data_IF_730442714403
#
_entry.id   IF_730442714403
#
_cell.length_a   1.000
_cell.length_b   1.000
_cell.length_c   1.000
_cell.angle_alpha   90.00
_cell.angle_beta   90.00
_cell.angle_gamma   90.00
#
_symmetry.space_group_name_H-M   'P 1'
#
loop_
_entity.id
_entity.type
_entity.pdbx_description
1 polymer ?
#
# COMPACT_ATOMS: atom_id res chain seq x y z
N UNK A 1 -2.47 3.82 -20.44
CA UNK A 1 -1.41 3.86 -19.63
C UNK A 1 -2.39 4.19 -18.58
N UNK A 2 -2.13 3.47 -17.06
CA UNK A 2 -2.69 3.97 -16.04
C UNK A 2 -2.68 4.73 -15.51
N UNK A 3 -3.64 5.60 -14.23
CA UNK A 3 -2.66 6.76 -13.71
C UNK A 3 -1.28 6.56 -12.53
N UNK A 4 -1.39 4.77 -12.47
CA UNK A 4 -0.37 4.59 -11.67
C UNK A 4 0.65 3.98 -12.06
N UNK A 5 0.96 3.85 -13.78
CA UNK A 5 2.27 3.56 -14.46
C UNK A 5 2.82 5.10 -14.70
N UNK A 6 2.07 6.01 -14.56
CA UNK A 6 2.79 7.24 -14.87
C UNK A 6 3.30 7.99 -13.88
N UNK A 7 3.17 7.30 -12.45
CA UNK A 7 3.84 7.71 -10.80
C UNK A 7 5.45 6.67 -11.17
N UNK A 8 5.37 5.53 -11.92
CA UNK A 8 6.14 5.06 -11.68
C UNK A 8 7.03 4.55 -12.95
N UNK A 9 6.76 4.76 -13.88
CA UNK A 9 7.55 4.50 -15.18
C UNK A 9 7.31 5.55 -16.45
N UNK A 10 8.15 5.74 -16.94
CA UNK A 10 7.97 6.67 -18.23
C UNK A 10 8.89 5.91 -19.60
N UNK A 11 8.25 5.91 -21.08
CA UNK A 11 8.61 5.04 -21.60
C UNK A 11 8.84 6.44 -22.76
N UNK A 12 10.42 5.42 -23.35
CA UNK A 12 11.07 6.75 -24.28
C UNK A 12 11.47 8.33 -23.54
N UNK A 13 11.80 8.20 -22.41
CA UNK A 13 12.33 9.37 -21.49
C UNK A 13 13.58 10.05 -21.66
N UNK A 14 13.68 10.60 -21.62
CA UNK A 14 15.12 11.67 -21.42
C UNK A 14 15.48 11.43 -20.67
N UNK A 15 16.90 11.84 -20.30
CA UNK A 15 17.17 11.81 -18.87
C UNK A 15 16.93 13.16 -17.60
N UNK A 16 16.72 13.95 -18.74
CA UNK A 16 15.72 14.61 -17.51
C UNK A 16 14.61 14.00 -16.99
N UNK A 17 14.04 13.90 -18.01
CA UNK A 17 12.70 13.54 -17.86
C UNK A 17 12.58 12.49 -16.27
N UNK A 18 13.68 11.55 -16.71
CA UNK A 18 13.78 10.56 -15.86
C UNK A 18 14.19 11.11 -14.14
N UNK A 19 14.98 12.19 -14.17
CA UNK A 19 15.45 12.80 -13.01
C UNK A 19 14.13 13.15 -12.56
N UNK A 20 13.70 14.09 -13.33
CA UNK A 20 12.56 14.76 -12.73
C UNK A 20 11.28 13.89 -12.26
N UNK A 21 11.34 12.36 -13.16
CA UNK A 21 10.37 11.41 -12.34
C UNK A 21 10.90 10.84 -11.11
N UNK A 22 12.54 10.66 -11.18
CA UNK A 22 12.68 10.13 -10.10
C UNK A 22 12.49 10.99 -8.44
N UNK A 23 13.11 12.57 -8.34
CA UNK A 23 13.13 13.21 -7.61
C UNK A 23 11.26 13.31 -7.65
N UNK A 24 10.18 13.46 -7.86
CA UNK A 24 8.95 13.02 -7.65
C UNK A 24 8.05 12.02 -7.06
N UNK A 25 8.68 10.70 -6.89
CA UNK A 25 8.82 9.43 -6.37
C UNK A 25 9.81 9.49 -4.75
N UNK A 26 10.98 10.62 -4.80
CA UNK A 26 11.59 10.74 -3.82
C UNK A 26 10.22 11.50 -2.73
N UNK A 27 10.45 12.56 -3.33
CA UNK A 27 9.34 13.68 -2.54
C UNK A 27 8.02 12.93 -1.93
N UNK A 28 7.52 11.97 -3.11
CA UNK A 28 6.49 11.53 -2.67
C UNK A 28 6.25 10.30 -1.51
N UNK A 29 7.86 9.65 -1.09
CA UNK A 29 7.92 8.26 -0.64
C UNK A 29 7.44 8.92 0.90
N UNK A 30 6.73 7.91 1.45
CA UNK A 30 6.13 8.02 2.23
C UNK A 30 6.08 5.91 3.27
N UNK A 31 7.19 5.80 3.93
CA UNK A 31 7.60 4.63 4.66
C UNK A 31 7.29 4.65 6.12
N UNK A 32 6.33 3.60 6.37
CA UNK A 32 5.73 4.14 7.67
C UNK A 32 6.02 2.31 8.32
N UNK A 33 6.45 2.37 9.92
CA UNK A 33 6.10 1.25 10.63
C UNK A 33 4.31 1.12 11.10
N UNK A 34 3.82 0.71 11.10
CA UNK A 34 2.62 0.45 11.67
C UNK A 34 1.72 -0.96 11.89
N UNK A 35 1.32 -1.22 13.17
CA UNK A 35 0.53 -2.18 13.55
C UNK A 35 -0.37 -2.99 12.63
N UNK A 36 -0.61 -4.27 13.13
CA UNK A 36 -1.73 -4.95 11.95
C UNK A 36 -2.87 -4.38 12.02
N UNK A 37 -3.58 -4.20 12.90
CA UNK A 37 -4.69 -3.74 12.91
C UNK A 37 -5.12 -2.35 12.74
N UNK A 38 -4.16 -1.54 12.00
CA UNK A 38 -4.26 -0.40 11.32
C UNK A 38 -4.06 -0.57 9.67
N UNK A 39 -4.03 -1.98 9.78
CA UNK A 39 -3.72 -2.43 8.24
C UNK A 39 -4.90 -3.01 7.51
N UNK A 40 -5.63 -2.55 6.51
CA UNK A 40 -6.75 -3.38 5.88
C UNK A 40 -7.08 -3.56 4.47
N UNK A 41 -6.69 -4.60 3.90
CA UNK A 41 -7.39 -4.70 2.79
C UNK A 41 -8.83 -3.95 2.09
N UNK A 42 -9.54 -3.77 1.29
CA UNK A 42 -10.86 -3.33 1.07
C UNK A 42 -10.20 -3.13 -0.51
N UNK A 43 -11.41 -3.65 -1.49
CA UNK A 43 -11.27 -3.43 -3.08
C UNK A 43 -10.08 -3.90 -3.56
N UNK A 44 -9.21 -4.62 -2.62
CA UNK A 44 -7.54 -4.77 -3.53
C UNK A 44 -6.71 -3.90 -3.46
N UNK A 45 -6.87 -2.70 -2.64
CA UNK A 45 -6.25 -1.79 -2.51
C UNK A 45 -5.76 -1.65 -0.55
N UNK A 46 -4.57 -1.22 0.11
CA UNK A 46 -4.09 -1.15 1.32
C UNK A 46 -4.76 0.08 1.36
N UNK A 47 -5.39 -0.10 2.76
CA UNK A 47 -5.57 0.92 3.31
C UNK A 47 -4.76 0.89 4.48
N UNK A 48 -4.45 2.46 5.18
CA UNK A 48 -3.34 2.49 6.15
C UNK A 48 -3.69 3.72 7.24
N UNK A 49 -4.55 3.10 8.60
CA UNK A 49 -4.95 4.30 9.42
C UNK A 49 -3.76 4.74 10.42
N UNK A 50 -4.00 5.85 10.32
CA UNK A 50 -2.95 6.58 11.59
C UNK A 50 -1.73 7.09 10.83
N UNK A 51 -1.64 7.12 9.68
CA UNK A 51 -0.95 7.69 9.12
C UNK A 51 -1.12 9.33 8.40
N UNK A 52 -0.29 9.95 9.15
CA UNK A 52 -0.34 11.91 8.79
C UNK A 52 -0.85 12.35 10.18
N UNK A 53 -1.35 13.24 9.79
CA UNK A 53 -1.90 14.34 10.71
C UNK A 53 -2.72 14.15 11.18
N UNK A 54 -3.91 14.13 12.19
CA UNK A 54 -4.95 13.83 12.23
C UNK A 54 -6.40 15.22 12.10
N UNK A 55 -6.72 14.68 11.25
CA UNK A 55 -8.19 16.00 10.80
C UNK A 55 -9.37 15.65 11.92
N UNK A 56 -9.53 17.06 12.13
CA UNK A 56 -10.27 17.34 13.33
C UNK A 56 -12.03 17.80 12.36
N UNK A 57 -13.01 16.80 12.48
CA UNK A 57 -14.04 17.46 12.25
C UNK A 57 -15.21 17.41 13.14
N UNK A 58 -16.55 17.92 12.63
CA UNK A 58 -17.56 18.18 13.91
C UNK A 58 -17.75 16.30 14.45
N UNK A 59 -17.46 15.41 14.16
CA UNK A 59 -17.52 13.79 14.87
C UNK A 59 -16.59 13.69 15.69
N UNK A 60 -15.37 14.19 15.63
CA UNK A 60 -13.90 14.44 16.28
C UNK A 60 -13.04 13.92 15.67
N UNK A 61 -12.19 13.65 16.17
CA UNK A 61 -10.54 13.46 15.07
C UNK A 61 -11.03 11.86 14.64
N UNK A 62 -10.36 12.22 13.43
CA UNK A 62 -10.44 11.15 12.78
C UNK A 62 -8.65 10.74 12.37
N UNK A 63 -8.55 9.83 12.51
CA UNK A 63 -6.72 9.48 12.34
C UNK A 63 -6.49 9.87 10.62
N UNK A 64 -5.68 9.99 10.37
CA UNK A 64 -5.05 10.63 8.77
C UNK A 64 -5.13 8.76 8.18
N UNK A 65 -5.76 8.74 7.03
CA UNK A 65 -6.16 7.43 6.22
C UNK A 65 -5.19 7.36 5.04
N UNK A 66 -4.47 6.80 4.98
CA UNK A 66 -3.68 6.51 3.48
C UNK A 66 -4.81 4.76 2.48
N UNK A 67 -4.97 5.15 1.41
CA UNK A 67 -5.17 3.65 0.63
C UNK A 67 -3.91 3.78 -0.35
N UNK A 68 -3.45 2.82 -1.02
CA UNK A 68 -2.21 2.32 -1.38
C UNK A 68 -2.63 1.14 -2.21
N UNK A 69 -2.62 1.13 -3.82
CA UNK A 69 -2.80 0.08 -4.46
C UNK A 69 -1.07 -0.51 -4.14
N UNK A 70 -1.42 -2.17 -3.97
CA UNK A 70 -0.22 -3.15 -3.60
C UNK A 70 0.41 -3.11 -5.34
N UNK A 71 1.71 -3.51 -5.37
CA UNK A 71 2.80 -3.52 -6.30
C UNK A 71 3.09 -5.02 -6.36
N UNK A 72 2.61 -6.11 -7.11
CA UNK A 72 3.68 -7.40 -6.57
C UNK A 72 4.38 -7.52 -6.05
N UNK A 73 5.55 -7.02 -6.35
CA UNK A 73 6.59 -6.85 -4.43
C UNK A 73 5.42 -6.63 -3.41
N UNK A 74 4.79 -5.62 -2.99
CA UNK A 74 4.43 -6.35 -2.24
C UNK A 74 3.27 -6.77 -1.76
N UNK A 75 2.27 -7.22 -2.72
CA UNK A 75 2.00 -8.51 -2.23
C UNK A 75 2.45 -9.77 -2.36
N UNK A 76 3.95 -10.00 -2.60
CA UNK A 76 4.48 -11.08 -2.62
C UNK A 76 4.99 -10.94 -0.77
N UNK A 77 5.47 -9.69 -0.51
CA UNK A 77 5.58 -9.12 1.00
C UNK A 77 4.46 -9.62 1.73
N UNK A 78 3.03 -9.48 1.36
CA UNK A 78 1.99 -9.54 1.82
C UNK A 78 1.58 -11.21 2.05
N UNK A 79 2.03 -11.67 0.86
CA UNK A 79 2.24 -13.49 1.11
C UNK A 79 3.29 -13.95 2.25
N UNK A 80 3.88 -13.55 1.79
CA UNK A 80 5.55 -13.99 2.73
C UNK A 80 4.95 -13.99 4.51
N UNK A 81 4.65 -12.56 4.73
CA UNK A 81 4.71 -11.80 6.21
C UNK A 81 3.22 -12.55 6.61
N UNK A 82 2.45 -13.12 5.80
CA UNK A 82 1.20 -13.80 6.32
C UNK A 82 0.88 -15.20 6.34
N UNK A 83 1.72 -15.64 5.70
CA UNK A 83 1.97 -17.02 5.35
C UNK A 83 0.85 -17.55 4.37
N UNK A 84 0.77 -16.71 3.01
CA UNK A 84 -0.06 -17.29 2.27
C UNK A 84 0.71 -17.07 1.19
N UNK A 85 0.44 -18.29 0.38
CA UNK A 85 1.29 -19.02 -0.44
C UNK A 85 0.73 -18.47 -1.89
N UNK A 86 1.81 -17.75 -1.91
CA UNK A 86 2.07 -16.66 -3.48
C UNK A 86 1.02 -16.42 -4.66
N UNK A 87 1.00 -17.71 -5.39
CA UNK A 87 -0.04 -18.21 -6.24
C UNK A 87 -0.79 -18.16 -5.89
N UNK A 88 -1.64 -18.69 -4.82
CA UNK A 88 -3.16 -18.25 -4.46
C UNK A 88 -3.63 -16.95 -4.29
N UNK A 89 -2.71 -16.25 -3.95
CA UNK A 89 -2.55 -14.41 -3.44
C UNK A 89 -3.02 -13.82 -4.72
N UNK A 90 -2.07 -14.33 -5.50
CA UNK A 90 -1.91 -14.00 -7.32
C UNK A 90 -3.62 -14.36 -7.51
N UNK A 91 -3.40 -15.68 -7.54
CA UNK A 91 -5.26 -16.10 -8.22
C UNK A 91 -6.39 -14.89 -7.73
N UNK A 92 -6.25 -14.70 -6.70
CA UNK A 92 -7.70 -13.89 -5.77
C UNK A 92 -8.03 -12.51 -5.87
N UNK A 93 -6.07 -11.94 -6.35
CA UNK A 93 -6.07 -10.53 -6.88
C UNK A 93 -6.80 -10.82 -8.82
N UNK A 94 -6.28 -11.36 -9.18
CA UNK A 94 -6.76 -11.83 -10.24
C UNK A 94 -8.35 -11.74 -10.93
N UNK A 95 -8.98 -12.98 -9.88
CA UNK A 95 -10.24 -13.52 -10.36
C UNK A 95 -11.04 -13.44 -9.01
N UNK A 96 -10.76 -13.11 -7.87
CA UNK A 96 -11.77 -12.62 -6.75
C UNK A 96 -10.93 -12.16 -5.30
N UNK A 97 -11.36 -10.72 -5.73
CA UNK A 97 -10.28 -9.59 -4.96
C UNK A 97 -11.25 -9.55 -3.52
N UNK A 98 -12.59 -9.80 -3.20
CA UNK A 98 -13.30 -9.90 -2.31
C UNK A 98 -12.61 -11.00 -1.07
N UNK A 99 -11.91 -12.39 -1.94
CA UNK A 99 -11.60 -13.26 -1.21
C UNK A 99 -10.23 -12.80 -0.99
N UNK A 100 -9.65 -12.15 -1.80
CA UNK A 100 -8.06 -11.67 -1.17
C UNK A 100 -8.25 -10.67 -0.01
N UNK A 101 -9.38 -9.38 -0.37
CA UNK A 101 -9.66 -8.95 1.32
C UNK A 101 -9.83 -9.25 2.57
N UNK A 102 -10.85 -10.73 2.40
CA UNK A 102 -11.30 -11.67 3.63
C UNK A 102 -9.91 -11.81 4.26
N UNK A 103 -9.37 -12.72 3.38
CA UNK A 103 -7.88 -13.70 3.74
C UNK A 103 -6.91 -12.75 4.62
N UNK A 104 -6.54 -11.94 3.48
CA UNK A 104 -5.64 -10.44 4.28
C UNK A 104 -6.17 -10.22 5.49
N UNK A 105 -6.83 -9.71 5.69
CA UNK A 105 -7.59 -9.11 6.85
C UNK A 105 -8.13 -10.29 7.73
N UNK A 106 -7.93 -11.04 7.66
CA UNK A 106 -8.29 -12.52 8.59
C UNK A 106 -6.70 -12.71 9.13
N UNK A 107 -6.14 -12.84 8.26
CA UNK A 107 -4.79 -12.66 9.41
C UNK A 107 -4.19 -11.70 9.27
N UNK A 108 -4.29 -10.65 9.13
CA UNK A 108 -3.61 -9.74 9.79
C UNK A 108 -4.25 -9.40 11.74
N UNK A 109 -5.69 -9.93 11.46
CA UNK A 109 -6.50 -9.94 12.86
C UNK A 109 -5.81 -10.79 13.88
N UNK A 110 -5.06 -11.74 13.22
CA UNK A 110 -4.31 -12.97 14.24
C UNK A 110 -3.13 -12.27 15.43
N UNK A 111 -2.46 -11.45 14.72
CA UNK A 111 -1.68 -10.75 15.36
C UNK A 111 -1.37 -8.89 15.53
N UNK A 112 -2.89 -8.52 16.29
CA UNK A 112 -3.00 -7.32 15.99
C UNK A 112 -2.38 -6.31 15.76
N UNK A 113 -0.89 -6.81 17.00
CA UNK A 113 -0.12 -5.35 17.83
C UNK A 113 1.62 -5.79 16.79
N UNK A 114 1.33 -6.69 15.97
CA UNK A 114 2.72 -7.31 15.23
C UNK A 114 2.76 -5.93 13.82
N UNK A 115 4.19 -5.27 14.22
CA UNK A 115 4.17 -4.25 13.18
C UNK A 115 5.27 -4.61 11.94
N UNK A 116 4.71 -3.86 10.95
CA UNK A 116 5.17 -4.02 9.48
C UNK A 116 5.63 -2.97 9.22
N UNK A 117 6.36 -2.63 9.14
CA UNK A 117 7.14 -1.51 7.57
C UNK A 117 6.63 -1.60 6.36
N UNK A 118 5.68 -0.62 5.78
CA UNK A 118 5.30 -0.30 4.72
C UNK A 118 6.21 0.48 3.79
N UNK A 119 6.43 0.29 2.52
CA UNK A 119 7.13 1.13 1.70
C UNK A 119 6.06 1.98 0.75
N UNK A 120 5.72 3.07 1.08
CA UNK A 120 5.04 3.48 0.02
C UNK A 120 5.33 5.00 -0.91
N UNK A 121 4.37 4.98 -1.90
CA UNK A 121 4.64 6.73 -2.63
C UNK A 121 2.78 7.36 -2.20
N UNK A 122 2.94 8.66 -2.15
CA UNK A 122 1.92 8.85 -1.87
C UNK A 122 1.36 9.13 -3.38
N UNK A 123 -0.05 9.02 -3.16
CA UNK A 123 -0.99 9.20 -4.53
C UNK A 123 -0.61 11.22 -4.73
N UNK A 124 -0.85 11.28 -5.68
CA UNK A 124 -1.75 12.92 -5.99
C UNK A 124 -2.84 13.07 -6.23
N UNK A 125 -3.32 13.87 -5.24
CA UNK A 125 -4.53 14.49 -5.39
C UNK A 125 -5.54 13.35 -4.73
N UNK A 126 -7.02 12.96 -5.33
CA UNK A 126 -7.45 12.20 -4.71
C UNK A 126 -7.40 10.21 -5.12
N UNK A 127 -5.90 10.40 -5.97
CA UNK A 127 -5.40 9.09 -6.58
C UNK A 127 -4.65 8.28 -5.46
N UNK A 128 -5.16 7.03 -5.23
CA UNK A 128 -4.74 6.00 -4.33
C UNK A 128 -2.79 6.08 -4.77
N UNK A 129 -2.67 5.61 -3.59
CA UNK A 129 -0.41 5.81 -3.73
C UNK A 129 -0.66 4.51 -3.91
N UNK A 130 0.78 4.30 -4.25
CA UNK A 130 1.55 2.99 -4.52
C UNK A 130 1.90 2.19 -3.05
N UNK A 131 1.62 0.86 -2.50
CA UNK A 131 2.71 0.28 -2.24
C UNK A 131 3.74 -0.30 -2.76
N UNK A 132 4.35 -0.04 -2.37
CA UNK A 132 5.71 -1.08 -3.00
C UNK A 132 6.33 -2.08 -2.03
N UNK A 133 6.08 -1.82 -0.89
CA UNK A 133 6.70 -3.38 -0.22
C UNK A 133 6.12 -3.17 1.38
N UNK A 134 5.61 -4.59 1.86
CA UNK A 134 5.37 -5.04 3.19
C UNK A 134 6.67 -5.96 3.80
N UNK A 135 6.77 -5.30 4.88
CA UNK A 135 8.59 -5.90 5.26
C UNK A 135 7.56 -6.18 6.97
N UNK A 136 8.24 -6.96 7.71
CA UNK A 136 8.21 -6.95 8.94
C UNK A 136 9.85 -6.34 9.74
N UNK A 137 8.86 -5.54 11.05
CA UNK A 137 10.25 -4.97 11.97
C UNK A 137 10.99 -6.65 12.32
N UNK A 138 12.10 -6.75 12.53
CA UNK A 138 12.74 -7.66 13.40
C UNK A 138 12.07 -8.34 14.18
#
# INVERSE_FOLDING_TARGET
MTALESVLTSRNASLSDMVALLQRQHDAKLDVVVPARDLRMSGGDLHIEGIGEPTITRDGVTPARGVFCPSVICDGGIAEKLGIPSQYLRRMREEQVGLLDCNVNTWLAVEPTKRYLIRTLRGEGDQPGIARAMLSEK
#
